data_IF_185127583758
#
_entry.id   IF_185127583758
#
_cell.length_a   1.000
_cell.length_b   1.000
_cell.length_c   1.000
_cell.angle_alpha   90.00
_cell.angle_beta   90.00
_cell.angle_gamma   90.00
#
_symmetry.space_group_name_H-M   'P 1'
#
loop_
_entity.id
_entity.type
_entity.pdbx_description
1 polymer ?
#
# COMPACT_ATOMS: atom_id res chain seq x y z
N UNK A 1 44.34 25.28 13.80
CA UNK A 1 43.79 24.93 15.57
C UNK A 1 43.08 23.41 15.14
N UNK A 2 44.76 22.42 16.57
CA UNK A 2 44.69 21.16 16.40
C UNK A 2 43.72 20.73 17.56
N UNK A 3 42.28 20.16 17.49
CA UNK A 3 41.56 19.74 18.30
C UNK A 3 42.34 18.46 19.01
N UNK A 4 42.62 18.40 20.20
CA UNK A 4 42.60 17.57 20.70
C UNK A 4 41.65 16.91 21.85
N UNK A 5 40.94 15.70 21.17
CA UNK A 5 40.21 14.64 21.84
C UNK A 5 40.71 14.60 23.36
N UNK A 6 40.31 14.08 24.34
CA UNK A 6 40.77 13.31 25.22
C UNK A 6 40.85 11.84 25.01
N UNK A 7 41.32 11.02 25.70
CA UNK A 7 41.37 9.45 25.09
C UNK A 7 40.53 8.94 25.75
N UNK A 8 39.42 9.28 26.50
CA UNK A 8 38.15 8.74 27.17
C UNK A 8 37.12 8.95 26.42
N UNK A 9 36.86 10.11 25.23
CA UNK A 9 36.22 10.24 24.63
C UNK A 9 35.93 9.39 23.75
N UNK A 10 37.28 9.21 22.55
CA UNK A 10 37.92 8.52 22.23
C UNK A 10 37.31 6.86 22.11
N UNK A 11 37.62 6.28 23.63
CA UNK A 11 37.29 4.83 23.60
C UNK A 11 35.18 4.69 24.13
N UNK A 12 34.89 6.07 24.00
CA UNK A 12 33.38 6.01 24.62
C UNK A 12 32.90 5.52 23.10
N UNK A 13 33.69 6.70 21.66
CA UNK A 13 33.45 6.76 20.62
C UNK A 13 33.15 5.45 19.91
N UNK A 14 34.73 4.53 20.40
CA UNK A 14 34.62 3.41 19.44
C UNK A 14 33.74 2.38 20.37
N UNK A 15 33.55 2.67 21.31
CA UNK A 15 32.42 1.73 21.83
C UNK A 15 30.70 2.00 21.55
N UNK A 16 30.62 3.08 21.31
CA UNK A 16 29.49 3.03 20.56
C UNK A 16 29.21 2.84 19.09
N UNK A 17 30.79 2.48 18.19
CA UNK A 17 30.77 2.02 17.10
C UNK A 17 30.69 0.44 16.55
N UNK A 18 31.23 -0.30 18.08
CA UNK A 18 30.40 -1.74 18.13
C UNK A 18 28.66 -2.10 18.58
N UNK A 19 28.57 -1.38 17.49
CA UNK A 19 26.93 -2.12 17.15
C UNK A 19 27.06 -3.51 16.68
N UNK A 20 27.22 -4.18 17.35
CA UNK A 20 27.24 -5.94 17.32
C UNK A 20 25.94 -5.96 16.06
N UNK A 21 26.51 -6.43 15.14
CA UNK A 21 25.69 -6.64 14.14
C UNK A 21 25.14 -8.30 14.63
N UNK A 22 23.84 -7.85 15.61
CA UNK A 22 23.10 -9.64 15.98
C UNK A 22 23.34 -9.61 14.77
N UNK A 23 23.48 -11.19 13.69
CA UNK A 23 23.17 -11.57 12.66
C UNK A 23 21.69 -11.61 12.62
N UNK A 24 20.92 -10.88 11.92
CA UNK A 24 19.37 -11.33 12.12
C UNK A 24 19.69 -12.44 11.70
N UNK A 25 19.01 -13.46 12.10
CA UNK A 25 18.62 -14.97 11.78
C UNK A 25 17.63 -14.79 10.52
N UNK A 26 18.57 -14.90 9.47
CA UNK A 26 17.41 -14.73 8.21
C UNK A 26 16.74 -15.97 8.19
N UNK A 27 15.55 -15.79 8.31
CA UNK A 27 14.09 -16.71 7.69
C UNK A 27 14.84 -17.65 7.08
N UNK A 28 14.47 -18.97 7.19
CA UNK A 28 14.64 -20.04 6.04
C UNK A 28 13.73 -20.02 5.03
N UNK A 29 14.54 -20.26 3.81
CA UNK A 29 13.90 -20.47 2.53
C UNK A 29 13.70 -21.89 2.37
N UNK A 30 12.17 -22.19 1.65
CA UNK A 30 11.63 -23.61 1.70
C UNK A 30 10.93 -23.24 -0.04
N UNK A 31 11.60 -23.97 -0.62
CA UNK A 31 10.97 -23.95 -2.40
C UNK A 31 9.71 -25.23 -2.71
N UNK A 32 8.58 -24.38 -2.76
CA UNK A 32 7.38 -25.71 -3.41
C UNK A 32 8.39 -26.75 -4.25
N UNK A 33 7.68 -27.96 -4.16
CA UNK A 33 8.26 -29.24 -5.41
C UNK A 33 6.44 -29.31 -5.71
N UNK A 34 5.25 -28.67 -5.45
CA UNK A 34 4.14 -29.45 -6.45
C UNK A 34 4.25 -30.52 -6.57
N UNK A 35 4.29 -31.76 -5.73
CA UNK A 35 3.86 -32.94 -5.76
C UNK A 35 2.48 -33.13 -5.45
N UNK A 36 1.72 -32.69 -4.73
CA UNK A 36 0.40 -32.67 -4.37
C UNK A 36 -0.14 -30.99 -3.88
N UNK A 37 -1.18 -30.91 -3.57
CA UNK A 37 -1.56 -29.35 -2.89
C UNK A 37 -1.54 -29.37 -1.47
N UNK A 38 -1.02 -30.24 -0.81
CA UNK A 38 -0.90 -30.47 1.10
C UNK A 38 0.73 -29.55 1.57
N UNK A 39 0.09 -27.97 2.11
CA UNK A 39 1.37 -28.05 2.32
C UNK A 39 2.43 -28.32 3.76
N UNK A 40 1.60 -29.34 3.95
CA UNK A 40 1.87 -30.55 4.73
C UNK A 40 3.03 -31.43 4.53
N UNK A 41 2.81 -31.70 3.40
CA UNK A 41 3.86 -33.06 2.39
C UNK A 41 4.86 -32.52 2.89
N UNK A 42 5.64 -33.32 3.79
CA UNK A 42 7.18 -33.08 3.43
C UNK A 42 7.98 -32.82 2.65
N UNK A 43 7.62 -34.17 1.65
CA UNK A 43 8.15 -34.30 -0.15
C UNK A 43 7.84 -32.95 -0.66
N UNK A 44 6.81 -31.86 -0.66
CA UNK A 44 6.73 -30.81 -1.16
C UNK A 44 7.02 -29.21 -1.34
N UNK A 45 8.45 -30.21 -0.56
CA UNK A 45 9.52 -28.82 -0.01
C UNK A 45 11.12 -28.89 -0.48
N UNK A 46 11.35 -28.24 -0.34
CA UNK A 46 13.43 -28.18 -0.68
C UNK A 46 13.82 -26.97 0.29
N UNK A 47 14.27 -27.38 1.37
CA UNK A 47 14.72 -28.38 1.90
C UNK A 47 13.13 -29.29 2.26
N UNK A 48 13.39 -30.77 2.68
CA UNK A 48 12.04 -31.29 3.10
C UNK A 48 11.30 -30.96 4.62
N UNK A 49 10.16 -31.00 5.05
CA UNK A 49 10.23 -30.36 5.89
C UNK A 49 8.94 -31.50 6.58
N UNK A 50 9.73 -31.58 7.62
CA UNK A 50 9.47 -32.80 8.48
C UNK A 50 8.39 -32.32 9.45
N UNK A 51 8.47 -31.16 10.19
CA UNK A 51 7.74 -30.71 10.76
C UNK A 51 7.01 -29.26 10.36
N UNK A 52 5.67 -29.84 9.82
CA UNK A 52 5.03 -28.21 9.53
C UNK A 52 4.91 -27.49 10.03
N UNK A 53 4.61 -27.39 11.63
CA UNK A 53 3.93 -26.85 12.75
C UNK A 53 5.43 -25.93 12.94
N UNK A 54 6.60 -26.01 13.05
CA UNK A 54 7.82 -25.31 13.23
C UNK A 54 7.85 -24.72 12.20
N UNK A 55 7.54 -24.30 10.93
CA UNK A 55 8.13 -23.73 9.86
C UNK A 55 7.04 -23.23 9.63
N UNK A 56 5.86 -23.25 9.80
CA UNK A 56 4.32 -22.57 8.57
C UNK A 56 3.87 -22.12 10.07
N UNK A 57 3.79 -22.26 11.39
CA UNK A 57 2.72 -22.22 12.42
C UNK A 57 3.31 -20.92 13.45
N UNK A 58 2.76 -20.85 14.34
CA UNK A 58 2.53 -20.02 15.58
C UNK A 58 3.72 -18.82 15.13
N UNK A 59 4.70 -18.83 15.58
CA UNK A 59 6.28 -17.61 15.32
C UNK A 59 6.85 -17.59 14.38
N UNK A 60 6.53 -18.34 13.23
CA UNK A 60 7.13 -18.77 12.01
C UNK A 60 7.28 -17.84 11.40
N UNK A 61 8.74 -17.63 10.94
CA UNK A 61 9.17 -16.35 10.30
C UNK A 61 9.75 -16.55 8.19
N UNK A 62 9.61 -18.13 8.00
CA UNK A 62 10.12 -18.34 7.12
C UNK A 62 9.47 -17.77 5.68
N UNK A 63 10.38 -17.87 4.63
CA UNK A 63 9.88 -17.68 3.40
C UNK A 63 9.77 -18.90 2.57
N UNK A 64 8.48 -18.68 1.49
CA UNK A 64 7.96 -19.86 0.79
C UNK A 64 8.76 -19.10 -0.65
N UNK A 65 9.17 -20.24 -1.60
CA UNK A 65 9.70 -19.86 -2.70
C UNK A 65 8.66 -20.86 -3.12
N UNK A 66 7.79 -20.15 -4.61
CA UNK A 66 6.94 -20.99 -5.74
C UNK A 66 7.91 -20.20 -6.88
N UNK A 67 8.75 -21.20 -7.47
CA UNK A 67 9.49 -21.40 -8.52
C UNK A 67 8.61 -22.52 -9.45
N UNK A 68 8.08 -22.27 -10.76
CA UNK A 68 7.83 -23.04 -11.76
C UNK A 68 9.29 -23.92 -12.30
N UNK A 69 10.16 -23.61 -12.33
CA UNK A 69 11.23 -24.58 -12.75
C UNK A 69 11.54 -25.40 -11.83
N UNK A 70 11.08 -24.71 -10.46
CA UNK A 70 11.13 -26.27 -9.86
C UNK A 70 10.44 -27.55 -9.24
N UNK A 71 9.73 -27.26 -9.75
CA UNK A 71 8.45 -28.32 -9.68
C UNK A 71 8.41 -29.60 -9.95
N UNK A 72 8.57 -30.62 -9.15
CA UNK A 72 8.58 -31.87 -9.76
C UNK A 72 7.16 -32.54 -9.54
N UNK A 73 6.35 -32.41 -9.34
CA UNK A 73 4.81 -32.23 -9.57
C UNK A 73 3.85 -31.23 -10.25
N UNK A 74 3.12 -31.28 -10.70
CA UNK A 74 2.04 -30.10 -11.21
C UNK A 74 1.31 -29.19 -10.16
N UNK A 75 1.05 -29.65 -8.87
CA UNK A 75 -0.07 -28.76 -8.30
C UNK A 75 0.62 -27.27 -8.20
N UNK A 76 0.25 -26.14 -8.35
CA UNK A 76 0.49 -24.53 -7.99
C UNK A 76 -0.05 -24.21 -6.54
N UNK A 77 -0.91 -24.61 -6.68
CA UNK A 77 -2.14 -24.39 -5.49
C UNK A 77 -1.52 -25.26 -4.04
N UNK A 78 -1.09 -24.62 -3.07
CA UNK A 78 -1.10 -24.85 -1.73
C UNK A 78 -2.07 -25.21 -0.43
N UNK A 79 -2.67 -26.13 -0.30
CA UNK A 79 -3.50 -25.89 0.56
C UNK A 79 -2.70 -25.81 2.54
N UNK A 80 -3.18 -25.44 2.82
CA UNK A 80 -3.15 -24.92 4.31
C UNK A 80 -4.03 -25.52 4.94
N UNK A 81 -4.35 -26.59 5.73
CA UNK A 81 -4.94 -27.32 6.18
C UNK A 81 -4.75 -27.04 7.95
N UNK A 82 -4.04 -26.28 8.35
CA UNK A 82 -3.89 -25.91 10.27
C UNK A 82 -4.75 -24.36 10.27
N UNK A 83 -5.15 -24.22 11.67
CA UNK A 83 -5.76 -22.78 12.00
C UNK A 83 -5.21 -21.28 11.56
N UNK A 84 -3.33 -21.66 11.40
CA UNK A 84 -2.78 -20.00 11.14
C UNK A 84 -1.74 -20.97 10.56
N UNK A 85 -1.78 -19.28 8.99
CA UNK A 85 -0.10 -19.51 8.60
C UNK A 85 0.63 -18.69 8.93
N UNK A 86 1.56 -18.69 8.99
CA UNK A 86 2.82 -17.93 9.84
C UNK A 86 4.06 -18.02 8.60
N UNK A 87 3.90 -16.58 7.77
CA UNK A 87 5.26 -16.29 6.35
C UNK A 87 5.76 -15.40 6.86
N UNK A 88 7.45 -15.11 6.45
CA UNK A 88 8.07 -14.10 6.95
C UNK A 88 8.15 -13.57 5.72
N UNK A 89 7.72 -14.29 4.28
CA UNK A 89 7.66 -13.89 3.19
C UNK A 89 7.32 -14.87 1.95
N UNK A 90 7.24 -14.33 0.85
CA UNK A 90 6.92 -15.04 -0.13
C UNK A 90 7.37 -14.67 -1.56
N UNK A 91 8.30 -15.21 -2.42
CA UNK A 91 8.89 -15.14 -3.49
C UNK A 91 7.92 -16.04 -4.82
N UNK A 92 8.01 -15.00 -5.51
CA UNK A 92 6.99 -16.20 -6.74
C UNK A 92 7.83 -15.73 -8.48
N UNK A 93 9.24 -16.64 -8.51
CA UNK A 93 9.95 -16.39 -9.39
C UNK A 93 9.47 -16.09 -11.05
N UNK A 94 10.14 -15.42 -11.47
CA UNK A 94 9.92 -15.15 -12.64
C UNK A 94 9.35 -15.60 -14.07
N UNK A 95 8.11 -15.64 -13.99
CA UNK A 95 7.70 -16.71 -15.47
C UNK A 95 6.50 -17.67 -14.93
N UNK A 96 6.58 -17.65 -13.65
CA UNK A 96 5.99 -18.46 -12.55
C UNK A 96 4.35 -17.99 -12.21
N UNK A 97 3.73 -18.00 -13.04
CA UNK A 97 2.47 -18.06 -13.41
C UNK A 97 1.44 -18.95 -12.21
N UNK A 98 0.52 -18.30 -11.72
CA UNK A 98 -0.84 -18.99 -11.65
C UNK A 98 -0.52 -19.56 -10.31
N UNK A 99 0.20 -19.38 -9.39
CA UNK A 99 0.51 -19.86 -7.76
C UNK A 99 -0.42 -19.11 -7.17
N UNK A 100 -1.07 -20.04 -6.17
CA UNK A 100 -1.70 -19.79 -4.92
C UNK A 100 -1.47 -20.26 -3.91
N UNK A 101 -1.67 -19.98 -2.40
CA UNK A 101 -1.73 -20.48 -1.15
C UNK A 101 -3.02 -20.25 -0.72
N UNK A 102 -4.08 -21.29 -0.41
CA UNK A 102 -5.34 -21.32 -0.11
C UNK A 102 -5.85 -21.69 1.20
N UNK A 103 -6.65 -21.99 2.02
CA UNK A 103 -6.99 -22.29 3.21
C UNK A 103 -7.90 -23.83 2.63
N UNK A 104 -7.05 -24.75 3.02
CA UNK A 104 -7.46 -26.13 3.07
C UNK A 104 -8.64 -26.89 3.80
N UNK A 105 -9.76 -27.30 3.66
CA UNK A 105 -10.72 -27.79 4.33
C UNK A 105 -12.03 -26.88 4.93
N UNK A 106 -12.96 -26.70 5.81
CA UNK A 106 -13.86 -25.99 6.38
C UNK A 106 -13.29 -24.80 7.45
N UNK A 107 -11.98 -25.21 8.18
CA UNK A 107 -12.13 -24.35 9.41
C UNK A 107 -11.98 -22.56 9.06
N UNK A 108 -11.92 -22.37 10.10
CA UNK A 108 -12.34 -20.70 9.36
C UNK A 108 -10.59 -20.64 10.10
N UNK A 109 -9.67 -19.71 9.02
CA UNK A 109 -7.65 -19.50 9.02
C UNK A 109 -7.48 -18.35 8.87
N UNK A 110 -6.60 -17.94 9.25
CA UNK A 110 -5.81 -16.59 9.41
C UNK A 110 -4.15 -16.97 8.59
N UNK A 111 -3.89 -16.05 8.19
CA UNK A 111 -2.43 -15.69 7.95
C UNK A 111 -1.93 -14.46 8.26
N UNK A 112 -0.99 -15.41 9.27
CA UNK A 112 -0.01 -13.99 10.21
C UNK A 112 1.24 -14.02 9.16
N UNK A 113 1.14 -12.38 8.32
CA UNK A 113 2.96 -12.34 8.17
C UNK A 113 3.46 -11.71 9.13
N UNK A 114 4.76 -12.03 9.30
CA UNK A 114 5.43 -11.57 10.30
C UNK A 114 7.00 -11.00 9.74
N UNK A 115 7.95 -10.64 10.86
CA UNK A 115 9.06 -10.34 9.78
C UNK A 115 10.00 -11.16 9.53
N UNK A 116 10.40 -11.13 7.93
CA UNK A 116 11.03 -12.41 7.48
C UNK A 116 12.77 -12.17 8.10
N UNK A 117 12.87 -11.41 8.92
CA UNK A 117 14.18 -10.96 8.90
C UNK A 117 15.05 -9.89 8.53
N UNK A 118 13.85 -8.62 7.84
CA UNK A 118 14.41 -7.43 7.63
C UNK A 118 13.58 -6.65 8.12
N UNK A 119 12.65 -6.67 9.30
CA UNK A 119 12.17 -5.70 10.08
C UNK A 119 10.57 -5.84 9.01
N UNK A 120 10.50 -6.86 8.38
CA UNK A 120 9.30 -6.82 7.37
C UNK A 120 8.72 -7.98 6.83
N UNK A 121 7.66 -8.36 6.67
CA UNK A 121 7.07 -9.42 5.32
C UNK A 121 7.59 -9.00 3.84
N UNK A 122 8.08 -9.70 3.77
CA UNK A 122 8.62 -9.61 1.73
C UNK A 122 7.81 -10.44 0.97
N UNK A 123 6.79 -9.78 0.33
CA UNK A 123 6.38 -10.14 -1.01
C UNK A 123 7.02 -10.08 -2.01
N UNK A 124 7.59 -11.10 -3.09
CA UNK A 124 8.91 -10.63 -3.82
C UNK A 124 8.04 -11.12 -4.98
N UNK A 125 7.30 -10.88 -5.84
CA UNK A 125 6.23 -11.69 -7.07
C UNK A 125 6.72 -11.20 -8.66
N UNK A 126 7.33 -12.31 -8.92
CA UNK A 126 7.47 -12.06 -10.24
C UNK A 126 6.84 -12.49 -11.40
N UNK A 127 5.51 -13.96 -10.97
CA UNK A 127 4.24 -13.67 -11.59
C UNK A 127 3.17 -13.44 -11.05
N UNK A 128 1.93 -13.88 -11.68
CA UNK A 128 0.94 -13.97 -11.25
C UNK A 128 0.69 -14.71 -9.86
N UNK A 129 0.00 -14.27 -8.75
CA UNK A 129 0.22 -14.79 -7.21
C UNK A 129 -1.21 -14.57 -7.01
N UNK A 130 -1.58 -15.59 -5.86
CA UNK A 130 -3.10 -15.02 -5.62
C UNK A 130 -2.92 -15.59 -3.61
N UNK A 131 -3.32 -15.22 -2.77
CA UNK A 131 -3.17 -15.63 -1.20
C UNK A 131 -4.76 -15.70 -0.86
N UNK A 132 -5.00 -16.58 -0.79
CA UNK A 132 -6.84 -17.54 -0.89
C UNK A 132 -7.20 -17.00 -2.00
N UNK A 133 -8.84 -17.69 -2.28
CA UNK A 133 -9.42 -17.33 -3.53
C UNK A 133 -10.58 -16.98 -3.43
N UNK A 134 -11.47 -16.61 -4.15
CA UNK A 134 -12.90 -15.79 -4.53
C UNK A 134 -13.62 -16.75 -3.58
N UNK A 135 -13.92 -18.60 -3.50
CA UNK A 135 -13.99 -19.51 -3.32
C UNK A 135 -13.42 -19.93 -1.65
N UNK A 136 -12.23 -19.46 -1.63
CA UNK A 136 -11.81 -20.09 -0.85
C UNK A 136 -10.45 -19.29 0.35
N UNK A 137 -11.64 -17.79 0.57
CA UNK A 137 -10.95 -16.58 1.54
C UNK A 137 -10.37 -17.23 2.92
N UNK A 138 -9.55 -16.36 3.22
CA UNK A 138 -9.14 -16.43 4.61
C UNK A 138 -9.92 -15.89 5.55
N UNK A 139 -10.62 -16.48 5.99
CA UNK A 139 -11.97 -16.06 6.80
C UNK A 139 -11.94 -15.26 7.83
N UNK A 140 -10.43 -15.89 8.62
CA UNK A 140 -10.52 -15.11 10.23
C UNK A 140 -9.01 -13.91 9.35
N UNK A 141 -8.77 -13.70 8.14
CA UNK A 141 -8.06 -12.74 7.73
C UNK A 141 -6.91 -13.02 7.55
N UNK A 142 -6.02 -11.72 6.75
CA UNK A 142 -4.67 -11.22 6.85
C UNK A 142 -3.93 -10.71 7.72
N UNK A 143 -3.34 -11.26 8.61
CA UNK A 143 -3.00 -10.50 9.51
C UNK A 143 -1.25 -9.57 9.46
N UNK A 144 -1.57 -8.50 9.63
CA UNK A 144 0.05 -7.85 9.78
C UNK A 144 0.49 -7.73 11.05
N UNK A 145 1.47 -8.80 10.99
CA UNK A 145 1.94 -8.66 12.51
C UNK A 145 3.38 -7.90 12.55
N UNK A 146 4.00 -7.70 11.69
CA UNK A 146 5.27 -6.63 11.12
C UNK A 146 4.72 -5.79 9.68
N UNK A 147 4.99 -4.89 9.19
CA UNK A 147 5.22 -4.02 8.44
C UNK A 147 5.36 -5.01 7.02
N UNK A 148 4.60 -4.72 6.06
CA UNK A 148 5.08 -5.76 4.68
C UNK A 148 4.86 -5.02 3.09
N UNK A 149 6.16 -5.37 2.85
CA UNK A 149 6.71 -5.23 1.21
C UNK A 149 6.04 -5.90 0.26
N UNK A 150 5.71 -5.25 -0.47
CA UNK A 150 4.86 -5.83 -1.95
C UNK A 150 5.71 -4.98 -2.84
N UNK A 151 6.51 -6.03 -3.91
CA UNK A 151 7.28 -6.04 -5.24
C UNK A 151 6.51 -6.61 -6.02
N UNK A 152 5.80 -6.27 -6.57
CA UNK A 152 5.16 -7.05 -7.90
C UNK A 152 5.79 -6.47 -9.47
N UNK A 153 6.15 -7.60 -10.05
CA UNK A 153 6.83 -7.36 -11.48
C UNK A 153 6.07 -6.29 -12.39
N UNK A 154 6.19 -5.78 -13.10
CA UNK A 154 5.49 -5.00 -14.24
C UNK A 154 4.72 -5.79 -14.66
N UNK A 155 3.23 -5.59 -15.14
CA UNK A 155 2.51 -6.37 -15.92
C UNK A 155 2.19 -7.83 -14.87
N UNK A 156 2.19 -8.24 -13.79
CA UNK A 156 2.09 -9.08 -12.74
C UNK A 156 0.85 -8.75 -11.46
N UNK A 157 0.11 -9.22 -11.15
CA UNK A 157 -0.78 -9.40 -10.50
C UNK A 157 -0.32 -10.21 -9.01
N UNK A 158 -0.74 -9.62 -7.93
CA UNK A 158 -1.35 -10.28 -6.42
C UNK A 158 -2.78 -9.86 -5.88
N UNK A 159 -2.96 -11.40 -5.95
CA UNK A 159 -4.52 -10.97 -4.94
C UNK A 159 -4.52 -11.24 -3.68
N UNK A 160 -5.07 -10.83 -3.07
CA UNK A 160 -5.42 -10.47 -1.33
C UNK A 160 -6.98 -11.35 -1.18
N UNK A 161 -6.88 -12.05 -0.67
CA UNK A 161 -8.49 -12.86 -0.65
C UNK A 161 -8.76 -13.21 1.11
N UNK A 162 -9.05 -12.40 1.45
CA UNK A 162 -9.27 -12.07 3.20
C UNK A 162 -9.25 -11.10 4.05
N UNK A 163 -10.16 -10.64 5.08
CA UNK A 163 -9.79 -9.22 5.35
C UNK A 163 -8.53 -9.22 5.93
N UNK A 164 -8.13 -7.73 6.09
CA UNK A 164 -6.65 -7.89 6.23
C UNK A 164 -7.10 -6.98 7.62
N UNK A 165 -5.65 -7.47 8.57
CA UNK A 165 -5.90 -7.01 9.71
C UNK A 165 -4.19 -6.65 10.07
N UNK A 166 -4.69 -5.70 11.51
CA UNK A 166 -3.38 -5.28 12.35
C UNK A 166 -3.41 -6.07 13.56
N UNK A 167 -2.06 -6.85 13.88
CA UNK A 167 -1.75 -7.18 15.06
C UNK A 167 -1.48 -6.36 16.27
N UNK A 168 -1.82 -6.55 17.96
CA UNK A 168 -1.72 -5.29 18.83
C UNK A 168 -2.26 -4.05 18.69
N UNK A 169 -1.34 -2.94 19.15
CA UNK A 169 -1.73 -1.59 19.04
C UNK A 169 -0.71 -1.23 18.19
N UNK A 170 -1.36 -0.42 17.33
CA UNK A 170 -0.59 0.53 16.49
C UNK A 170 -0.73 0.62 14.97
N UNK A 171 0.41 1.20 13.85
CA UNK A 171 -0.16 1.19 12.57
C UNK A 171 0.81 0.56 12.12
N UNK A 172 1.02 -0.24 10.88
CA UNK A 172 1.61 -0.72 10.39
C UNK A 172 2.27 0.12 8.55
N UNK A 173 2.84 -0.26 8.08
CA UNK A 173 3.83 0.44 6.22
C UNK A 173 3.21 -0.31 6.25
N UNK A 174 2.77 -0.29 4.98
CA UNK A 174 2.72 -1.64 4.15
C UNK A 174 2.80 -0.67 2.53
N UNK A 175 4.16 -0.61 2.02
CA UNK A 175 4.92 -0.20 1.38
C UNK A 175 4.21 -1.41 0.13
N UNK A 176 3.91 -0.91 -1.57
CA UNK A 176 3.34 -1.68 -2.68
C UNK A 176 4.33 -1.06 -3.82
N UNK A 177 4.90 -1.38 -4.48
CA UNK A 177 5.95 -0.93 -5.55
C UNK A 177 7.40 -0.77 -4.92
N UNK A 178 8.26 -0.72 -5.64
CA UNK A 178 9.93 -0.47 -5.64
C UNK A 178 10.59 -0.03 -6.92
N UNK A 179 11.55 0.39 -7.11
CA UNK A 179 12.16 0.63 -8.27
C UNK A 179 12.07 -0.86 -9.36
N UNK A 180 11.61 -1.17 -10.67
CA UNK A 180 11.41 -2.05 -10.72
C UNK A 180 10.43 -2.84 -11.17
N UNK A 181 9.39 -2.41 -10.18
CA UNK A 181 8.39 -3.86 -9.45
C UNK A 181 7.35 -2.65 -9.30
N UNK A 182 6.60 -2.46 -10.95
CA UNK A 182 5.03 -1.43 -10.84
C UNK A 182 4.18 -2.34 -11.42
N UNK A 183 3.97 -3.98 -10.71
CA UNK A 183 2.75 -4.60 -10.92
C UNK A 183 1.31 -4.32 -10.14
N UNK A 184 0.84 -5.22 -9.58
CA UNK A 184 -0.64 -4.20 -9.21
C UNK A 184 -0.95 -5.79 -8.13
N UNK A 185 -1.34 -4.67 -7.17
CA UNK A 185 -1.89 -5.31 -5.74
C UNK A 185 -3.53 -5.24 -5.48
N UNK A 186 -4.08 -6.05 -5.60
CA UNK A 186 -5.60 -6.17 -5.82
C UNK A 186 -6.23 -6.54 -4.25
N UNK A 187 -6.69 -6.09 -3.35
CA UNK A 187 -7.36 -5.85 -2.36
C UNK A 187 -9.10 -6.82 -2.45
N UNK A 188 -9.21 -7.55 -1.83
CA UNK A 188 -10.87 -8.34 -2.88
C UNK A 188 -12.02 -8.31 -1.65
N UNK A 189 -11.35 -8.27 -0.17
CA UNK A 189 -12.45 -8.01 0.45
C UNK A 189 -12.00 -6.69 1.66
N UNK A 190 -13.45 -6.42 2.77
CA UNK A 190 -13.10 -5.56 3.46
C UNK A 190 -12.49 -5.80 4.10
N UNK A 191 -11.51 -4.91 5.05
CA UNK A 191 -10.62 -4.62 6.27
C UNK A 191 -11.03 -4.99 7.57
N UNK A 192 -10.40 -6.09 8.60
CA UNK A 192 -11.24 -5.81 9.98
C UNK A 192 -11.30 -4.57 10.62
N UNK A 193 -11.86 -4.73 11.48
CA UNK A 193 -12.62 -3.36 12.39
C UNK A 193 -11.08 -3.59 13.27
N UNK A 194 -10.85 -1.89 13.11
CA UNK A 194 -9.49 -1.41 13.87
C UNK A 194 -8.27 -2.00 12.96
N UNK A 195 -8.16 -2.28 11.59
CA UNK A 195 -7.50 -2.40 10.41
C UNK A 195 -6.65 -0.72 10.64
N UNK A 196 -5.22 -0.53 10.99
CA UNK A 196 -4.67 0.54 10.51
C UNK A 196 -3.52 0.19 9.98
N UNK A 197 -3.43 0.71 8.85
CA UNK A 197 -1.97 0.59 7.97
C UNK A 197 -1.77 1.62 6.96
N UNK A 198 -1.11 1.70 6.86
CA UNK A 198 -0.12 3.54 6.26
C UNK A 198 -0.31 2.59 4.92
N UNK A 199 -0.40 3.18 3.61
CA UNK A 199 -0.32 2.43 2.52
C UNK A 199 0.63 3.43 1.59
N UNK A 200 1.52 3.01 1.60
CA UNK A 200 2.46 3.79 0.41
C UNK A 200 2.83 3.07 -1.21
N UNK A 201 2.11 3.62 -2.31
CA UNK A 201 2.30 3.21 -3.54
C UNK A 201 2.98 4.10 -4.40
N UNK A 202 4.03 3.10 -4.85
CA UNK A 202 5.94 4.01 -5.53
C UNK A 202 6.29 2.92 -6.68
N UNK A 203 6.95 3.44 -7.25
CA UNK A 203 7.79 2.93 -8.56
C UNK A 203 6.73 2.28 -9.49
N UNK A 204 5.81 3.42 -9.89
CA UNK A 204 4.37 2.71 -11.04
C UNK A 204 3.50 2.05 -10.46
N UNK A 205 3.31 1.11 -9.23
CA UNK A 205 2.98 -0.09 -8.78
C UNK A 205 1.07 0.61 -8.66
N UNK A 206 0.28 -0.45 -8.98
CA UNK A 206 -1.02 0.03 -8.83
C UNK A 206 -1.64 -1.13 -7.66
N UNK A 207 -2.34 -0.11 -6.83
CA UNK A 207 -3.03 -0.54 -5.63
C UNK A 207 -4.80 -0.48 -6.41
N UNK A 208 -5.31 -1.71 -6.37
CA UNK A 208 -6.62 -1.97 -6.69
C UNK A 208 -7.46 -2.35 -5.92
N UNK A 209 -8.99 -1.75 -5.65
CA UNK A 209 -9.47 -2.08 -4.53
C UNK A 209 -11.03 -2.56 -5.31
N UNK A 210 -11.32 -3.90 -5.18
CA UNK A 210 -12.16 -4.53 -5.32
C UNK A 210 -13.58 -4.26 -4.07
N UNK A 211 -12.96 -4.06 -2.92
CA UNK A 211 -13.90 -3.70 -1.90
C UNK A 211 -13.33 -2.13 -1.53
N UNK A 212 -14.68 -1.58 -1.35
CA UNK A 212 -13.78 -0.15 -0.68
C UNK A 212 -13.45 0.07 0.94
N UNK A 213 -14.05 -0.97 2.05
CA UNK A 213 -13.11 -0.40 2.99
C UNK A 213 -11.85 -1.11 3.25
N UNK A 214 -11.36 -1.94 2.29
CA UNK A 214 -9.86 -3.02 2.25
C UNK A 214 -9.33 -2.14 2.42
N UNK A 215 -9.05 -0.61 2.83
CA UNK A 215 -7.65 0.32 2.84
C UNK A 215 -7.70 0.05 5.14
N UNK A 216 -8.73 -0.18 5.32
CA UNK A 216 -8.84 0.33 6.84
C UNK A 216 -9.13 1.46 6.91
N UNK A 217 -8.32 2.13 8.39
CA UNK A 217 -8.39 3.60 8.54
C UNK A 217 -6.77 4.59 8.52
N UNK A 218 -6.02 4.06 7.82
CA UNK A 218 -4.57 4.16 7.82
C UNK A 218 -4.58 5.18 6.57
N UNK A 219 -3.49 5.93 6.22
CA UNK A 219 -3.08 6.74 5.30
C UNK A 219 -3.01 5.99 3.77
N UNK A 220 -2.70 6.92 2.43
CA UNK A 220 -2.13 6.43 1.48
C UNK A 220 -1.82 7.42 0.85
N UNK A 221 -0.53 6.86 0.79
CA UNK A 221 0.47 7.81 -0.30
C UNK A 221 0.68 7.25 -1.44
N UNK A 222 0.16 8.45 -2.62
CA UNK A 222 0.61 7.93 -3.60
C UNK A 222 1.93 8.63 -4.08
N UNK A 223 3.04 8.03 -4.90
CA UNK A 223 3.31 8.72 -5.21
C UNK A 223 4.64 7.85 -6.30
N UNK A 224 4.43 8.48 -7.74
CA UNK A 224 4.75 8.22 -9.62
C UNK A 224 3.85 7.00 -9.53
N UNK A 225 2.29 6.63 -9.28
CA UNK A 225 1.60 5.35 -9.00
C UNK A 225 0.45 5.46 -9.04
N UNK A 226 -0.32 4.54 -8.65
CA UNK A 226 -1.73 4.42 -9.43
C UNK A 226 -2.67 3.96 -8.12
N UNK A 227 -4.10 4.41 -8.07
CA UNK A 227 -5.31 4.02 -7.38
C UNK A 227 -5.71 3.12 -8.15
N UNK A 228 -6.98 2.60 -7.96
CA UNK A 228 -8.19 1.72 -9.22
C UNK A 228 -8.95 1.60 -7.52
N UNK A 229 -10.04 2.19 -7.54
CA UNK A 229 -11.44 1.97 -7.04
C UNK A 229 -12.57 1.57 -7.89
N UNK A 230 -12.79 0.03 -7.78
CA UNK A 230 -14.13 -0.72 -8.90
C UNK A 230 -15.76 -0.59 -8.11
N UNK A 231 -15.34 0.14 -6.73
CA UNK A 231 -16.92 0.23 -6.33
C UNK A 231 -17.14 1.90 -5.45
N UNK A 232 -18.69 2.35 -5.87
CA UNK A 232 -19.24 3.22 -5.51
C UNK A 232 -18.63 3.41 -4.00
N UNK A 233 -17.67 4.60 -3.28
CA UNK A 233 -17.51 4.30 -2.01
C UNK A 233 -17.09 5.88 -1.49
N UNK A 234 -17.57 6.21 -0.48
CA UNK A 234 -16.45 7.06 0.58
C UNK A 234 -15.10 6.62 0.92
N UNK A 235 -14.10 7.16 0.27
CA UNK A 235 -12.49 6.98 0.80
C UNK A 235 -12.65 7.96 2.08
N UNK A 236 -12.86 7.56 3.26
CA UNK A 236 -12.27 8.07 4.37
C UNK A 236 -10.75 8.71 4.48
N UNK A 237 -10.09 7.66 4.40
CA UNK A 237 -8.16 7.93 4.39
C UNK A 237 -7.99 9.17 3.90
N UNK A 238 -6.96 9.55 4.58
CA UNK A 238 -6.33 10.45 4.09
C UNK A 238 -5.12 9.83 3.01
N UNK A 239 -5.82 10.78 1.78
CA UNK A 239 -4.95 10.37 0.52
C UNK A 239 -4.00 11.71 0.09
N UNK A 240 -2.52 10.94 0.13
CA UNK A 240 -1.64 11.69 0.12
C UNK A 240 -1.04 11.53 -1.54
N UNK A 241 -1.42 12.61 -2.44
CA UNK A 241 -0.16 12.57 -3.95
C UNK A 241 0.79 13.31 -3.99
N UNK A 242 2.01 12.28 -4.74
CA UNK A 242 3.14 13.26 -4.89
C UNK A 242 3.54 12.76 -6.41
N UNK A 243 4.40 13.41 -6.77
CA UNK A 243 4.61 13.32 -7.96
C UNK A 243 3.52 12.95 -9.13
N UNK A 244 3.95 12.49 -9.61
CA UNK A 244 2.81 12.22 -11.24
C UNK A 244 2.21 10.57 -11.12
N UNK A 245 0.97 10.96 -10.22
CA UNK A 245 0.23 9.91 -9.95
C UNK A 245 -1.21 9.98 -10.83
N UNK A 246 -0.86 8.45 -10.93
CA UNK A 246 -2.32 8.23 -11.88
C UNK A 246 -4.05 7.81 -10.48
N UNK A 247 -5.12 7.81 -11.23
CA UNK A 247 -6.40 7.55 -10.38
C UNK A 247 -7.15 7.24 -11.29
N UNK A 248 -8.36 5.52 -11.15
CA UNK A 248 -9.36 5.54 -11.77
C UNK A 248 -10.23 4.61 -10.87
N UNK A 249 -11.10 5.61 -11.02
CA UNK A 249 -12.49 5.20 -9.72
C UNK A 249 -13.93 5.35 -10.72
N UNK A 250 -14.75 5.21 -10.13
CA UNK A 250 -15.93 4.78 -10.56
C UNK A 250 -16.55 6.11 -10.05
N UNK A 251 -17.54 6.56 -10.74
CA UNK A 251 -17.90 7.29 -10.51
C UNK A 251 -18.76 8.50 -9.21
N UNK A 252 -19.27 7.54 -8.66
CA UNK A 252 -19.80 8.08 -7.37
C UNK A 252 -18.75 7.83 -6.24
N UNK A 253 -17.53 7.31 -6.79
CA UNK A 253 -16.39 7.39 -5.37
C UNK A 253 -16.18 8.81 -4.95
N UNK A 254 -16.08 9.08 -3.73
CA UNK A 254 -15.80 10.15 -3.19
C UNK A 254 -14.70 9.94 -2.56
N UNK A 255 -13.66 11.37 -1.80
CA UNK A 255 -12.50 11.39 -0.88
C UNK A 255 -13.05 12.86 0.08
N UNK A 256 -12.75 12.40 1.43
CA UNK A 256 -13.34 12.66 2.40
C UNK A 256 -12.04 14.05 2.65
N UNK A 257 -10.47 13.51 2.22
CA UNK A 257 -9.65 14.25 2.75
C UNK A 257 -8.23 13.86 1.37
N UNK A 258 -8.10 14.85 0.67
CA UNK A 258 -7.00 14.82 -0.67
C UNK A 258 -5.76 15.81 -0.40
N UNK A 259 -4.67 15.23 -0.60
CA UNK A 259 -3.37 16.27 0.13
C UNK A 259 -2.54 15.88 -1.27
N UNK A 260 -2.56 17.20 -2.49
CA UNK A 260 -1.50 17.47 -3.48
C UNK A 260 -0.55 18.24 -3.43
N UNK A 261 0.17 17.27 -2.94
CA UNK A 261 2.27 17.47 -2.54
C UNK A 261 2.48 18.59 -3.64
N UNK A 262 3.65 19.34 -2.95
CA UNK A 262 4.35 20.42 -4.04
C UNK A 262 4.48 19.43 -5.45
N UNK A 263 4.28 20.58 -6.24
CA UNK A 263 4.24 20.50 -7.73
C UNK A 263 3.74 19.15 -8.15
N UNK A 264 2.80 17.84 -7.42
CA UNK A 264 2.15 17.03 -8.09
C UNK A 264 1.08 17.29 -8.69
N UNK A 265 0.32 16.29 -9.77
CA UNK A 265 -0.02 16.30 -10.59
C UNK A 265 -1.19 14.67 -10.45
N UNK A 266 -2.09 14.52 -10.91
CA UNK A 266 -2.98 13.11 -10.33
C UNK A 266 -3.81 13.33 -12.07
N UNK A 267 -3.75 12.30 -12.57
CA UNK A 267 -4.29 12.03 -13.74
C UNK A 267 -5.35 11.14 -13.30
N UNK A 268 -6.75 11.50 -13.68
CA UNK A 268 -7.68 11.03 -13.45
C UNK A 268 -8.40 10.19 -14.79
N UNK A 269 -7.65 10.24 -15.97
CA UNK A 269 -7.74 8.79 -16.85
C UNK A 269 -9.14 9.34 -17.40
N UNK A 270 -9.44 10.70 -17.85
CA UNK A 270 -10.90 11.07 -18.24
C UNK A 270 -12.09 10.96 -17.18
N UNK A 271 -11.72 10.86 -16.00
CA UNK A 271 -13.01 10.58 -14.57
C UNK A 271 -13.05 11.66 -14.41
N UNK A 272 -13.49 11.82 -13.06
CA UNK A 272 -13.63 12.92 -11.96
C UNK A 272 -12.93 12.91 -10.49
N UNK A 273 -12.01 13.37 -9.90
CA UNK A 273 -12.04 13.68 -8.50
C UNK A 273 -12.89 14.23 -7.89
N UNK A 274 -13.75 13.99 -7.36
CA UNK A 274 -14.89 13.86 -6.59
C UNK A 274 -14.83 14.21 -4.40
N UNK A 275 -14.43 15.44 -4.00
CA UNK A 275 -14.20 16.01 -3.01
C UNK A 275 -15.83 15.68 -2.10
N UNK A 276 -15.85 14.75 -1.20
CA UNK A 276 -17.19 14.84 -0.47
C UNK A 276 -17.63 15.81 0.32
N UNK A 277 -19.23 16.24 0.70
CA UNK A 277 -19.47 16.96 1.41
C UNK A 277 -18.38 17.14 2.82
N UNK A 278 -18.42 18.26 3.13
CA UNK A 278 -17.96 18.82 4.29
C UNK A 278 -15.55 18.49 3.96
N UNK A 279 -15.51 17.72 3.10
CA UNK A 279 -13.87 17.25 2.49
C UNK A 279 -13.37 18.52 2.17
N UNK A 280 -11.74 17.85 2.28
CA UNK A 280 -11.13 18.69 2.07
C UNK A 280 -9.95 18.41 0.77
N UNK A 281 -9.40 19.34 0.44
CA UNK A 281 -8.62 19.78 -1.19
C UNK A 281 -7.41 20.35 -0.05
N UNK A 282 -6.54 19.64 0.28
CA UNK A 282 -5.24 20.51 0.58
C UNK A 282 -3.90 20.70 -0.52
N UNK A 283 -3.84 21.49 -0.88
CA UNK A 283 -2.37 22.30 -1.29
C UNK A 283 -1.33 22.31 -0.88
N UNK A 284 0.12 22.09 -1.62
CA UNK A 284 1.55 22.26 -1.64
C UNK A 284 1.97 23.65 -1.99
N UNK A 285 2.41 23.79 -2.91
CA UNK A 285 2.67 24.94 -3.37
C UNK A 285 2.13 25.29 -5.11
N UNK A 286 2.00 23.97 -5.33
CA UNK A 286 0.77 23.82 -6.73
C UNK A 286 0.30 22.80 -6.81
N UNK A 287 -0.97 22.18 -7.50
CA UNK A 287 -1.47 20.83 -8.31
C UNK A 287 -2.14 20.55 -9.24
N UNK A 288 -1.66 19.76 -10.00
CA UNK A 288 -2.72 19.83 -11.11
C UNK A 288 -3.79 18.60 -10.74
N UNK A 289 -4.72 18.77 -11.51
CA UNK A 289 -5.57 17.46 -11.83
C UNK A 289 -5.91 17.52 -12.90
N UNK A 290 -5.47 16.13 -13.71
CA UNK A 290 -6.16 16.07 -15.11
C UNK A 290 -7.11 15.60 -15.31
N UNK A 291 -8.20 15.90 -15.62
CA UNK A 291 -9.36 15.49 -15.83
C UNK A 291 -10.45 17.00 -14.66
N UNK A 292 -11.88 15.97 -14.32
CA UNK A 292 -12.92 16.72 -13.22
C UNK A 292 -12.59 17.15 -12.12
N UNK A 293 -12.71 18.00 -11.45
CA UNK A 293 -12.88 17.92 -9.90
C UNK A 293 -14.33 18.65 -9.77
N UNK A 294 -14.95 17.83 -8.89
CA UNK A 294 -16.44 18.01 -8.17
C UNK A 294 -15.81 18.50 -6.45
N UNK A 295 -16.21 19.77 -6.31
CA UNK A 295 -16.01 20.08 -4.63
C UNK A 295 -17.77 20.26 -3.97
N UNK A 296 -17.63 19.04 -2.81
CA UNK A 296 -18.70 18.40 -2.51
C UNK A 296 -19.33 19.90 -1.60
N UNK A 297 -20.33 20.05 -0.64
CA UNK A 297 -21.33 21.14 -0.08
C UNK A 297 -20.55 21.24 0.96
N UNK A 298 -20.28 22.42 1.35
CA UNK A 298 -18.97 23.10 2.34
C UNK A 298 -17.86 22.39 2.73
N UNK A 299 -17.48 21.62 1.23
CA UNK A 299 -16.01 21.44 1.29
C UNK A 299 -14.87 22.49 1.46
N UNK A 300 -13.76 22.51 1.85
CA UNK A 300 -12.74 22.65 2.34
C UNK A 300 -11.24 23.08 1.04
N UNK A 301 -10.66 24.54 0.38
CA UNK A 301 -9.81 24.38 0.32
C UNK A 301 -8.51 25.28 1.17
N UNK A 302 -7.38 24.14 0.73
CA UNK A 302 -6.12 24.86 1.95
C UNK A 302 -5.41 24.68 1.29
N UNK A 303 -4.74 26.00 0.85
CA UNK A 303 -3.14 25.56 0.52
C UNK A 303 -2.11 26.87 1.54
N UNK A 304 -0.73 25.89 1.31
CA UNK A 304 0.23 26.70 2.22
C UNK A 304 1.56 27.65 1.88
N UNK A 305 0.83 28.26 0.66
CA UNK A 305 1.64 29.47 -0.20
C UNK A 305 0.52 29.53 -0.86
N UNK A 306 1.07 30.92 -1.55
CA UNK A 306 -0.07 31.94 -2.50
C UNK A 306 0.98 31.55 -3.61
N UNK A 307 0.21 31.84 -5.08
CA UNK A 307 0.82 31.83 -6.31
C UNK A 307 1.39 32.88 -6.59
N UNK A 308 2.50 32.70 -7.02
CA UNK A 308 3.49 33.56 -7.71
C UNK A 308 2.73 34.12 -8.69
N UNK A 309 2.93 35.53 -8.98
CA UNK A 309 2.17 36.42 -10.51
C UNK A 309 2.27 35.15 -11.45
N UNK A 310 1.20 35.34 -11.61
CA UNK A 310 1.09 34.56 -13.45
C UNK A 310 1.14 33.21 -13.23
N UNK A 311 0.96 32.45 -11.64
CA UNK A 311 0.68 31.06 -11.69
C UNK A 311 -0.64 31.01 -11.01
N UNK A 312 -1.13 29.49 -11.33
CA UNK A 312 -2.53 29.24 -10.21
C UNK A 312 -1.78 28.07 -9.55
N UNK A 313 -2.56 28.16 -8.07
CA UNK A 313 -2.23 26.53 -6.93
C UNK A 313 -3.11 25.67 -7.47
N UNK A 314 -3.81 25.37 -7.67
CA UNK A 314 -4.67 24.49 -8.42
C UNK A 314 -5.17 25.01 -10.43
N UNK A 315 -4.68 23.52 -10.92
CA UNK A 315 -4.62 23.74 -12.18
C UNK A 315 -5.79 22.35 -12.49
N UNK A 316 -7.06 22.67 -13.04
CA UNK A 316 -7.93 21.51 -13.30
C UNK A 316 -8.18 21.46 -15.26
N UNK A 317 -8.10 20.25 -15.74
CA UNK A 317 -7.54 20.71 -17.05
C UNK A 317 -8.88 20.38 -17.47
N UNK A 318 -9.98 19.68 -17.17
CA UNK A 318 -11.61 19.76 -17.39
C UNK A 318 -12.68 20.60 -16.86
N UNK A 319 -13.50 20.26 -16.29
CA UNK A 319 -14.37 20.96 -15.69
C UNK A 319 -14.54 20.88 -14.07
N UNK A 320 -14.44 21.63 -13.16
CA UNK A 320 -14.86 22.37 -11.87
C UNK A 320 -16.15 22.53 -11.48
N UNK A 321 -16.39 21.63 -11.02
CA UNK A 321 -18.09 21.66 -10.02
C UNK A 321 -17.77 21.89 -8.87
N UNK A 322 -18.54 23.07 -8.27
CA UNK A 322 -18.52 23.69 -7.13
C UNK A 322 -19.95 23.63 -6.56
N UNK A 323 -20.52 21.80 -5.64
CA UNK A 323 -21.70 21.95 -5.19
C UNK A 323 -22.48 23.23 -4.93
N UNK A 324 -22.05 24.22 -3.89
CA UNK A 324 -22.61 25.64 -3.09
C UNK A 324 -21.33 26.26 -3.01
N UNK A 325 -20.73 27.20 -1.97
CA UNK A 325 -19.89 27.83 -1.58
C UNK A 325 -18.48 27.25 -1.31
N UNK A 326 -17.59 27.51 -2.38
CA UNK A 326 -16.27 27.32 -1.50
C UNK A 326 -15.52 27.71 -0.37
N UNK A 327 -15.29 26.78 0.66
CA UNK A 327 -14.62 27.59 1.87
C UNK A 327 -12.97 27.46 1.84
N UNK A 328 -12.03 28.03 2.10
CA UNK A 328 -11.20 28.73 2.25
C UNK A 328 -10.43 28.07 3.88
N UNK A 329 -9.87 27.16 4.15
CA UNK A 329 -9.21 26.65 5.37
C UNK A 329 -8.47 27.65 6.46
N UNK A 330 -9.03 27.59 7.33
CA UNK A 330 -8.71 28.71 8.65
C UNK A 330 -6.68 28.41 8.84
N UNK A 331 -6.13 27.33 8.64
CA UNK A 331 -5.12 27.56 8.21
C UNK A 331 -4.41 27.78 6.93
N UNK A 332 -5.39 28.15 6.43
CA UNK A 332 -5.05 28.74 5.33
C UNK A 332 -5.15 30.20 5.21
N UNK A 333 -6.07 31.03 5.82
CA UNK A 333 -6.07 32.34 6.17
C UNK A 333 -5.38 32.91 7.24
N UNK A 334 -5.01 31.90 8.25
CA UNK A 334 -4.33 32.31 9.29
C UNK A 334 -2.88 32.87 9.27
N UNK A 335 -2.18 31.32 8.45
CA UNK A 335 -1.15 30.93 8.33
C UNK A 335 -0.50 32.10 7.43
N UNK A 336 -0.82 33.05 6.89
CA UNK A 336 -0.51 33.80 5.36
C UNK A 336 -0.46 35.40 5.47
N UNK A 337 0.48 35.96 5.21
CA UNK A 337 0.86 37.04 5.14
C UNK A 337 0.41 37.60 3.58
N UNK A 338 -1.01 38.19 3.56
CA UNK A 338 -1.62 38.38 2.67
C UNK A 338 -0.98 40.16 2.25
N UNK A 339 -0.66 40.13 0.84
CA UNK A 339 -0.44 41.15 0.68
C UNK A 339 -1.80 42.23 -0.13
N UNK A 340 -1.55 43.20 -0.31
CA UNK A 340 -2.75 43.59 -1.12
C UNK A 340 -2.79 43.53 -2.76
N UNK A 341 -3.41 42.75 -3.47
CA UNK A 341 -3.54 42.47 -5.23
C UNK A 341 -4.95 41.62 -5.15
N UNK A 342 -5.12 40.97 -6.62
CA UNK A 342 -5.29 40.13 -6.92
C UNK A 342 -4.76 38.80 -7.08
N UNK A 343 -5.07 37.46 -6.90
CA UNK A 343 -4.07 36.65 -6.42
C UNK A 343 -5.35 35.11 -7.58
N UNK A 344 -4.75 34.43 -8.82
CA UNK A 344 -5.46 33.54 -9.66
C UNK A 344 -5.08 32.44 -8.95
N UNK A 345 -5.89 31.69 -8.22
CA UNK A 345 -5.72 30.32 -7.03
C UNK A 345 -6.14 29.45 -8.17
N UNK A 346 -7.04 29.41 -9.25
CA UNK A 346 -7.74 28.27 -9.84
C UNK A 346 -7.76 28.59 -11.41
N UNK A 347 -7.54 27.45 -11.83
CA UNK A 347 -7.49 27.56 -13.64
C UNK A 347 -8.58 26.03 -13.69
N UNK A 348 -9.47 26.32 -14.81
CA UNK A 348 -10.21 25.07 -14.96
C UNK A 348 -10.22 25.72 -16.53
N UNK A 349 -10.76 24.58 -16.99
CA UNK A 349 -11.16 24.28 -18.50
C UNK A 349 -12.83 24.81 -18.28
N UNK A 350 -13.50 24.81 -17.32
CA UNK A 350 -14.97 25.31 -17.16
C UNK A 350 -15.01 25.00 -16.23
N UNK A 351 -16.11 26.62 -15.55
CA UNK A 351 -16.15 26.33 -14.10
C UNK A 351 -17.86 26.32 -13.84
N UNK A 352 -18.21 25.43 -13.04
CA UNK A 352 -19.84 25.23 -12.94
C UNK A 352 -20.10 25.19 -11.40
N UNK A 353 -21.45 25.37 -11.34
CA UNK A 353 -21.71 25.79 -9.88
C UNK A 353 -23.29 26.24 -9.52
#
# INVERSE_FOLDING_TARGET
MKLHLPPALLSALLACMAIVSVPYARAAEYTWLGQNSDIHGANNWNPSVADWAAVWSGTATNTMILDQGSLTGTSKELQASFNTLSIGGITVTGGSDGFSVVKGGAYNRAVNLRDGGAGYTLFDIGGDFSLGSAAAPWANGIIFNADALFKIAAGKTMNLFGPLGVAGEGSRTVPVGADGHSGTLILNTAAQAGMNADWVITGGATLQLNNAAALGSGAVNLNGSHLTAQQDTTLANALTIGGSSGMTVNTATQFSNVILSNASSLNMNGGTLCIAESGSLSLGTSGTVTGNLTLGSGSFLNFSALPSSGAYLLNVTGTLTVNSELLLGEATISGMTWAAGSYDMINAGTITG
#
